data_IF_431939184783
#
_entry.id   IF_431939184783
#
_cell.length_a   1.000
_cell.length_b   1.000
_cell.length_c   1.000
_cell.angle_alpha   90.00
_cell.angle_beta   90.00
_cell.angle_gamma   90.00
#
_symmetry.space_group_name_H-M   'P 1'
#
loop_
_entity.id
_entity.type
_entity.pdbx_description
1 polymer ?
#
# COMPACT_ATOMS: atom_id res chain seq x y z
N UNK A 1 4.89 -8.91 16.09
CA UNK A 1 4.36 -9.86 15.54
C UNK A 1 4.26 -9.83 14.37
N UNK A 2 3.45 -10.54 13.64
CA UNK A 2 4.00 -10.40 12.06
C UNK A 2 4.14 -9.16 11.45
N UNK A 3 3.10 -8.63 11.54
CA UNK A 3 2.72 -7.36 11.89
C UNK A 3 3.98 -6.17 11.37
N UNK A 4 4.86 -6.58 12.63
CA UNK A 4 5.88 -5.10 12.94
C UNK A 4 7.03 -6.11 12.15
N UNK A 5 7.26 -7.28 12.07
CA UNK A 5 8.28 -7.68 10.47
C UNK A 5 7.67 -7.22 8.88
N UNK A 6 6.08 -7.49 8.66
CA UNK A 6 5.60 -7.38 7.34
C UNK A 6 5.56 -5.81 6.74
N UNK A 7 5.25 -5.07 8.01
CA UNK A 7 5.52 -3.50 7.36
C UNK A 7 6.49 -2.71 6.51
N UNK A 8 7.62 -3.26 7.72
CA UNK A 8 8.34 -2.43 7.07
C UNK A 8 9.09 -3.20 5.14
N UNK A 9 8.72 -4.52 5.71
CA UNK A 9 9.21 -5.27 4.43
C UNK A 9 8.24 -4.34 3.45
N UNK A 10 6.98 -4.51 3.48
CA UNK A 10 6.20 -4.34 2.16
C UNK A 10 5.78 -2.54 1.71
N UNK A 11 6.64 -2.22 2.73
CA UNK A 11 6.58 -0.43 2.41
C UNK A 11 7.91 -0.53 1.42
N UNK A 12 8.83 -0.91 2.15
CA UNK A 12 10.10 -1.30 1.17
C UNK A 12 10.21 -1.52 0.00
N UNK A 13 9.85 -2.89 -0.17
CA UNK A 13 9.49 -3.18 -2.00
C UNK A 13 9.18 -2.19 -2.18
N UNK A 14 7.80 -1.60 -1.78
CA UNK A 14 7.06 -0.09 -2.95
C UNK A 14 7.86 0.44 -3.44
N UNK A 15 8.49 1.29 -2.02
CA UNK A 15 9.44 2.20 -2.36
C UNK A 15 10.86 1.53 -2.83
N UNK A 16 11.28 1.04 -3.11
CA UNK A 16 12.20 -0.09 -3.98
C UNK A 16 11.89 0.01 -5.64
N UNK A 17 10.72 -0.16 -5.36
CA UNK A 17 10.50 0.07 -6.90
C UNK A 17 10.40 1.32 -7.64
N UNK A 18 9.78 2.12 -6.55
CA UNK A 18 9.89 3.51 -7.03
C UNK A 18 11.43 4.06 -7.44
N UNK A 19 12.37 3.34 -7.00
CA UNK A 19 13.68 3.83 -7.56
C UNK A 19 14.31 4.29 -5.82
N UNK A 20 13.61 4.24 -4.54
CA UNK A 20 13.90 4.68 -3.35
C UNK A 20 14.91 3.38 -3.33
N UNK A 21 16.65 3.74 -2.58
CA UNK A 21 17.13 3.35 -1.93
C UNK A 21 17.24 2.54 -0.39
N UNK A 22 16.29 1.93 -0.12
CA UNK A 22 15.96 1.64 1.10
C UNK A 22 16.01 0.32 1.45
N UNK A 23 15.93 0.21 2.91
CA UNK A 23 15.54 -1.32 3.41
C UNK A 23 14.89 -1.69 4.30
N UNK A 24 14.09 -3.10 4.76
CA UNK A 24 12.82 -2.61 5.86
C UNK A 24 13.70 -2.03 7.13
N UNK A 25 15.13 -2.28 7.48
CA UNK A 25 15.70 -2.07 8.67
C UNK A 25 15.98 -0.80 8.34
N UNK A 26 16.11 -0.22 7.79
CA UNK A 26 15.93 1.49 7.67
C UNK A 26 14.68 2.14 7.95
N UNK A 27 13.50 1.29 7.66
CA UNK A 27 12.46 2.03 8.00
C UNK A 27 11.46 1.95 9.83
N UNK A 28 12.18 0.91 10.40
CA UNK A 28 12.21 0.28 11.59
C UNK A 28 11.80 1.82 12.79
N UNK A 29 12.92 2.63 12.76
CA UNK A 29 12.56 4.11 13.09
C UNK A 29 11.29 4.70 13.03
N UNK A 30 11.49 5.16 11.54
CA UNK A 30 9.91 5.65 10.91
C UNK A 30 8.95 5.05 11.31
N UNK A 31 8.96 3.86 11.41
CA UNK A 31 7.33 3.43 11.83
C UNK A 31 7.46 3.02 13.26
N UNK A 32 8.42 3.55 14.20
CA UNK A 32 8.13 3.31 15.57
C UNK A 32 8.07 2.32 16.34
N UNK A 33 8.86 1.00 15.53
CA UNK A 33 8.73 -0.27 16.03
C UNK A 33 10.06 -0.66 17.10
N UNK A 34 9.56 -1.19 18.06
CA UNK A 34 8.34 -2.49 18.00
C UNK A 34 7.13 -1.59 18.62
N UNK A 35 7.57 -0.88 19.38
CA UNK A 35 5.91 -0.21 20.06
C UNK A 35 4.99 0.56 19.21
N UNK A 36 5.00 0.83 18.17
CA UNK A 36 4.14 1.57 17.29
C UNK A 36 3.05 0.61 16.26
N UNK A 37 2.77 -0.36 16.95
CA UNK A 37 2.13 -1.66 15.77
C UNK A 37 0.75 -1.34 15.34
N UNK A 38 0.11 -0.55 16.18
CA UNK A 38 -1.74 0.06 16.63
C UNK A 38 -1.69 0.53 15.41
N UNK A 39 -0.52 1.56 15.46
CA UNK A 39 -0.48 2.57 14.06
C UNK A 39 0.17 2.67 12.58
N UNK A 40 0.54 1.29 12.81
CA UNK A 40 1.27 0.91 11.40
C UNK A 40 1.20 1.56 10.60
N UNK A 41 -0.56 1.30 9.97
CA UNK A 41 -1.51 2.10 8.78
C UNK A 41 -0.67 4.05 8.60
N UNK A 42 -0.67 4.69 10.24
CA UNK A 42 -0.62 5.50 9.70
C UNK A 42 0.90 6.19 9.89
N UNK A 43 1.85 4.97 10.46
CA UNK A 43 3.38 5.63 9.99
C UNK A 43 3.69 4.84 8.64
N UNK A 44 3.20 4.15 8.16
CA UNK A 44 3.81 3.66 7.21
C UNK A 44 3.53 4.98 5.86
N UNK A 45 2.32 5.32 5.91
CA UNK A 45 1.83 6.82 4.85
C UNK A 45 2.66 7.86 5.62
N UNK A 46 2.61 8.04 6.57
CA UNK A 46 3.83 9.29 7.08
C UNK A 46 5.12 8.99 6.51
N UNK A 47 5.67 8.13 6.53
CA UNK A 47 7.34 7.57 6.11
C UNK A 47 7.07 7.72 4.32
N UNK A 48 5.99 6.85 3.45
CA UNK A 48 6.18 7.16 2.79
C UNK A 48 6.04 8.90 1.85
N UNK A 49 5.51 9.57 2.60
CA UNK A 49 5.16 10.92 2.13
C UNK A 49 6.43 11.29 2.88
N UNK A 50 7.14 11.21 3.62
CA UNK A 50 8.85 11.66 4.10
C UNK A 50 9.80 11.34 3.14
N UNK A 51 9.50 10.27 2.10
CA UNK A 51 10.48 9.90 0.56
C UNK A 51 9.72 10.56 -0.32
N UNK A 52 8.89 11.40 -0.71
CA UNK A 52 8.44 12.48 -1.24
C UNK A 52 7.08 11.65 -2.35
N UNK A 53 6.77 10.40 -1.64
CA UNK A 53 5.59 9.20 -2.62
C UNK A 53 4.43 10.43 -2.05
N UNK A 54 3.21 10.63 -2.94
CA UNK A 54 2.01 10.67 -2.75
C UNK A 54 1.27 8.74 -2.26
N UNK A 55 0.54 9.25 -0.99
CA UNK A 55 -0.18 7.91 -0.57
C UNK A 55 -1.49 8.51 -0.78
N UNK A 56 -2.36 7.26 -1.69
CA UNK A 56 -3.87 7.66 -2.34
C UNK A 56 -4.53 6.21 -1.62
N UNK A 57 -5.77 6.55 -0.95
CA UNK A 57 -6.48 5.58 -0.55
C UNK A 57 -7.51 5.03 -1.45
N UNK A 58 -7.86 3.52 -1.32
CA UNK A 58 -8.29 2.79 -2.18
C UNK A 58 -9.88 2.77 -1.82
N UNK A 59 -10.68 2.54 -2.50
CA UNK A 59 -11.99 1.80 -2.11
C UNK A 59 -11.98 0.63 -1.75
N UNK A 60 -12.86 0.55 -0.65
CA UNK A 60 -12.96 -1.13 0.46
C UNK A 60 -13.21 -2.17 -0.45
N UNK A 61 -13.18 -2.07 -1.79
CA UNK A 61 -13.55 -3.10 -2.96
C UNK A 61 -12.89 -3.64 -3.66
N UNK A 62 -12.83 -5.31 -3.85
CA UNK A 62 -11.85 -5.44 -4.42
C UNK A 62 -11.77 -5.75 -5.62
N UNK A 63 -12.99 -5.36 -6.69
CA UNK A 63 -12.92 -4.46 -7.81
C UNK A 63 -11.89 -2.71 -8.32
N UNK A 64 -11.47 -2.08 -7.09
CA UNK A 64 -10.92 -1.61 -7.12
C UNK A 64 -9.57 -1.45 -7.13
N UNK A 65 -9.19 -2.47 -6.29
CA UNK A 65 -7.23 -2.79 -6.00
C UNK A 65 -7.27 -3.92 -7.26
N UNK A 66 -8.01 -4.49 -8.05
CA UNK A 66 -7.81 -5.34 -9.30
C UNK A 66 -7.70 -4.35 -10.25
N UNK A 67 -8.74 -3.06 -10.30
CA UNK A 67 -8.06 -2.46 -11.53
C UNK A 67 -6.65 -1.09 -11.38
N UNK A 68 -6.31 -1.12 -10.49
CA UNK A 68 -5.17 -0.73 -10.18
C UNK A 68 -4.18 -1.89 -10.43
N UNK A 69 -4.37 -2.62 -10.27
CA UNK A 69 -2.89 -3.69 -10.57
C UNK A 69 -2.74 -4.14 -11.99
N UNK A 70 -4.26 -3.75 -12.50
CA UNK A 70 -4.50 -4.13 -13.83
C UNK A 70 -3.93 -2.84 -14.67
N UNK A 71 -3.76 -1.67 -14.08
CA UNK A 71 -3.05 -0.59 -14.81
C UNK A 71 -1.43 -0.84 -14.21
N UNK A 72 -0.86 -1.72 -13.87
CA UNK A 72 0.32 -1.39 -13.31
C UNK A 72 0.83 -0.85 -11.62
N UNK A 73 -0.44 -0.61 -11.35
CA UNK A 73 0.13 0.02 -9.93
C UNK A 73 -0.67 -0.98 -9.06
N UNK A 74 1.21 -1.40 -7.96
CA UNK A 74 1.28 -2.28 -6.57
C UNK A 74 0.08 -1.64 -5.69
N UNK A 75 -0.31 -2.92 -5.08
CA UNK A 75 -1.39 -2.17 -3.81
C UNK A 75 -0.73 -2.68 -2.28
N UNK A 76 -0.57 -1.51 -1.79
CA UNK A 76 0.19 -1.65 -0.54
C UNK A 76 -1.77 -2.11 0.49
N UNK A 77 -1.42 -3.29 1.19
CA UNK A 77 -2.57 -3.55 2.11
C UNK A 77 -2.24 -4.48 3.13
N UNK A 78 -3.39 -4.28 3.88
CA UNK A 78 -3.20 -4.67 5.34
C UNK A 78 -4.48 -6.27 5.26
N UNK A 79 -4.08 -7.41 5.59
CA UNK A 79 -4.84 -8.88 5.41
C UNK A 79 -4.82 -9.42 6.57
N UNK A 80 -5.28 -10.69 6.80
CA UNK A 80 -5.53 -11.82 8.06
C UNK A 80 -4.80 -13.09 7.29
N UNK A 81 -3.22 -12.87 7.47
CA UNK A 81 -3.30 -14.53 7.22
C UNK A 81 -2.84 -15.85 7.53
N UNK A 82 -3.44 -17.15 7.05
CA UNK A 82 -3.38 -18.00 8.19
C UNK A 82 -4.60 -18.93 7.68
N UNK A 83 -4.79 -19.73 8.54
CA UNK A 83 -6.01 -20.60 8.46
C UNK A 83 -7.21 -19.58 9.60
N UNK A 84 -8.31 -20.47 9.38
CA UNK A 84 -9.31 -19.71 9.99
C UNK A 84 -9.20 -19.58 11.47
N UNK A 85 -8.77 -20.87 11.93
CA UNK A 85 -8.57 -21.06 13.41
C UNK A 85 -6.92 -20.35 14.02
N UNK A 86 -5.74 -20.27 12.87
CA UNK A 86 -4.73 -19.39 13.22
C UNK A 86 -3.90 -18.17 12.41
N UNK A 87 -4.56 -17.14 12.87
CA UNK A 87 -4.41 -15.84 11.85
C UNK A 87 -3.39 -15.30 12.56
N UNK A 88 -2.71 -13.90 11.70
CA UNK A 88 -2.51 -12.74 12.60
C UNK A 88 -2.63 -11.81 11.36
N UNK A 89 -2.65 -10.51 11.75
CA UNK A 89 -2.38 -9.92 10.75
C UNK A 89 -1.10 -9.46 10.29
N UNK A 90 -1.40 -9.01 8.91
CA UNK A 90 0.36 -9.10 7.86
C UNK A 90 0.10 -7.72 7.11
N UNK A 91 1.18 -7.20 6.25
CA UNK A 91 1.39 -6.51 5.50
C UNK A 91 1.47 -6.75 4.21
N UNK A 92 1.31 -6.70 3.25
CA UNK A 92 1.17 -7.50 2.04
C UNK A 92 1.31 -6.44 0.65
N UNK A 93 1.76 -6.35 -0.37
CA UNK A 93 1.84 -5.93 -1.97
C UNK A 93 1.17 -6.85 -3.08
N UNK A 94 -0.29 -6.57 -3.07
CA UNK A 94 -0.72 -6.83 -4.14
C UNK A 94 -0.62 -6.41 -5.82
N UNK A 95 0.04 -7.47 -6.88
CA UNK A 95 0.90 -7.38 -7.66
C UNK A 95 0.52 -7.67 -9.28
N UNK A 96 -0.83 -8.52 -8.61
CA UNK A 96 -1.25 -9.43 -9.97
C UNK A 96 -2.59 -10.01 -9.35
N UNK A 97 -3.45 -10.72 -10.24
CA UNK A 97 -4.61 -11.39 -10.94
C UNK A 97 -4.51 -12.35 -11.38
N UNK A 98 -5.53 -13.54 -11.28
CA UNK A 98 -5.73 -14.03 -12.31
C UNK A 98 -7.38 -14.09 -12.43
N UNK A 99 -8.10 -13.54 -13.68
CA UNK A 99 -9.48 -13.04 -13.68
C UNK A 99 -10.18 -15.06 -13.75
N UNK A 100 -9.65 -15.71 -14.75
CA UNK A 100 -10.20 -16.61 -14.74
C UNK A 100 -10.28 -17.88 -13.97
N UNK A 101 -9.10 -17.95 -12.88
CA UNK A 101 -8.75 -18.58 -11.83
C UNK A 101 -9.42 -18.05 -10.56
N UNK A 102 -10.26 -16.63 -10.51
CA UNK A 102 -10.39 -16.11 -9.06
C UNK A 102 -9.34 -16.28 -8.52
N UNK A 103 -8.11 -15.52 -8.71
CA UNK A 103 -7.34 -15.65 -7.68
C UNK A 103 -6.11 -13.86 -7.57
N UNK A 104 -5.79 -13.47 -6.31
CA UNK A 104 -4.88 -12.61 -6.23
C UNK A 104 -3.24 -13.42 -6.12
N UNK A 105 -2.38 -12.21 -6.55
CA UNK A 105 -1.38 -12.82 -6.68
C UNK A 105 -0.47 -10.93 -5.82
N UNK A 106 -0.44 -12.02 -4.42
CA UNK A 106 0.17 -11.30 -3.46
C UNK A 106 2.00 -11.52 -3.62
N UNK A 107 2.67 -9.87 -2.81
CA UNK A 107 4.06 -10.28 -2.17
C UNK A 107 3.95 -10.45 -0.82
N UNK A 108 4.10 -11.11 0.55
CA UNK A 108 4.61 -10.89 1.50
C UNK A 108 5.71 -11.25 2.16
N UNK A 109 6.65 -10.55 3.04
CA UNK A 109 7.67 -10.95 3.55
C UNK A 109 8.99 -11.79 2.44
N UNK A 110 8.94 -12.91 3.20
CA UNK A 110 9.78 -13.92 2.22
C UNK A 110 8.91 -14.21 0.96
N UNK A 111 7.79 -14.68 1.10
CA UNK A 111 6.84 -14.93 0.50
C UNK A 111 6.33 -14.24 -0.94
N UNK A 112 7.46 -14.56 -2.02
CA UNK A 112 6.78 -13.11 -3.23
C UNK A 112 5.81 -14.00 -4.01
N UNK A 113 5.17 -14.99 -3.68
CA UNK A 113 4.31 -15.34 -4.77
C UNK A 113 3.26 -16.48 -3.64
N UNK A 114 2.68 -15.02 -3.31
CA UNK A 114 1.36 -15.71 -2.08
C UNK A 114 0.38 -15.66 -3.11
N UNK A 115 -0.79 -16.75 -3.45
CA UNK A 115 -1.61 -16.81 -4.48
C UNK A 115 -3.17 -17.13 -3.53
N UNK A 116 -3.95 -16.19 -3.53
CA UNK A 116 -5.32 -16.34 -2.47
C UNK A 116 -6.30 -16.48 -3.43
N UNK A 117 -7.47 -17.21 -3.06
CA UNK A 117 -8.52 -17.28 -4.19
C UNK A 117 -9.19 -15.87 -3.35
N UNK A 118 -10.24 -15.23 -4.69
CA UNK A 118 -10.77 -13.42 -4.57
C UNK A 118 -11.63 -14.30 -2.94
N UNK A 119 -12.61 -14.29 -2.83
CA UNK A 119 -13.31 -14.49 -1.77
C UNK A 119 -12.37 -14.68 -0.58
N UNK A 120 -11.59 -15.54 -0.58
CA UNK A 120 -10.81 -15.70 0.70
C UNK A 120 -10.19 -14.23 1.05
N UNK A 121 -9.26 -13.99 0.10
CA UNK A 121 -8.71 -12.63 0.05
C UNK A 121 -9.76 -11.40 0.62
N UNK A 122 -11.00 -11.56 -0.35
CA UNK A 122 -11.78 -10.07 -0.06
C UNK A 122 -12.00 -10.51 1.87
N UNK A 123 -12.20 -11.21 2.36
CA UNK A 123 -12.96 -11.78 3.68
C UNK A 123 -11.88 -11.59 4.39
N UNK A 124 -10.46 -12.19 3.77
CA UNK A 124 -9.14 -11.68 4.98
C UNK A 124 -8.94 -10.16 5.08
N UNK A 125 -9.01 -9.38 3.75
CA UNK A 125 -8.86 -7.88 4.12
C UNK A 125 -9.88 -7.48 4.75
N UNK A 126 -11.11 -7.85 4.41
CA UNK A 126 -12.30 -7.25 5.42
C UNK A 126 -12.07 -7.34 7.01
N UNK A 127 -11.70 -8.39 7.16
CA UNK A 127 -11.22 -8.41 8.67
C UNK A 127 -10.67 -7.80 9.13
N UNK A 128 -9.52 -7.09 8.83
CA UNK A 128 -8.44 -5.80 8.56
C UNK A 128 -8.77 -4.87 8.79
N UNK A 129 -10.28 -4.58 8.45
CA UNK A 129 -10.92 -3.13 8.27
C UNK A 129 -10.57 -2.51 6.77
N UNK A 130 -10.49 -3.39 5.76
CA UNK A 130 -10.37 -2.97 4.25
C UNK A 130 -9.28 -2.48 3.83
N UNK A 131 -7.92 -1.88 4.63
CA UNK A 131 -7.00 -1.09 4.58
C UNK A 131 -6.40 -1.52 2.96
N UNK A 132 -6.58 -0.72 2.24
CA UNK A 132 -5.51 -0.46 1.06
C UNK A 132 -4.80 1.22 0.62
N UNK A 133 -3.94 0.98 0.13
CA UNK A 133 -3.38 2.29 -0.92
C UNK A 133 -2.00 2.16 -1.82
N UNK A 134 -2.37 3.00 -2.45
CA UNK A 134 -1.30 3.09 -3.51
C UNK A 134 -0.35 4.41 -2.56
N UNK A 135 1.01 3.65 -3.35
CA UNK A 135 2.22 4.83 -2.87
C UNK A 135 3.31 5.15 -4.07
N UNK A 136 3.05 5.95 -4.75
CA UNK A 136 3.43 6.27 -6.08
C UNK A 136 3.84 7.97 -6.15
N UNK A 137 4.66 8.08 -6.90
CA UNK A 137 5.56 8.82 -7.42
C UNK A 137 4.32 9.95 -7.58
N UNK A 138 4.36 11.81 -7.29
CA UNK A 138 3.55 12.59 -6.95
C UNK A 138 3.42 12.64 -8.98
N UNK A 139 3.90 12.51 -10.06
CA UNK A 139 3.62 12.80 -11.78
C UNK A 139 2.84 11.55 -11.65
N UNK A 140 2.84 10.57 -10.56
CA UNK A 140 1.48 9.39 -11.81
C UNK A 140 0.43 9.14 -11.01
N UNK A 141 -0.74 9.31 -11.83
CA UNK A 141 -1.91 9.24 -11.49
C UNK A 141 -2.31 7.42 -11.15
N UNK A 142 -3.53 7.41 -10.43
CA UNK A 142 -4.44 6.02 -10.53
C UNK A 142 -5.30 6.25 -11.30
N UNK A 143 -5.28 4.50 -11.79
CA UNK A 143 -6.27 4.08 -12.70
C UNK A 143 -7.63 4.67 -12.16
N UNK A 144 -8.77 5.45 -12.89
CA UNK A 144 -9.94 5.88 -12.24
C UNK A 144 -10.16 7.09 -11.36
N UNK A 145 -8.75 7.94 -11.65
CA UNK A 145 -9.03 8.88 -10.18
C UNK A 145 -9.37 9.19 -10.22
N UNK A 146 -9.53 9.81 -8.87
CA UNK A 146 -11.09 10.51 -7.98
C UNK A 146 -9.97 12.01 -7.66
N UNK A 147 -10.46 12.80 -8.36
CA UNK A 147 -10.07 14.03 -8.09
C UNK A 147 -9.80 14.59 -6.93
N UNK A 148 -10.96 14.38 -6.27
CA UNK A 148 -11.15 15.21 -4.91
C UNK A 148 -9.89 14.36 -3.83
N UNK A 149 -10.15 12.73 -3.60
CA UNK A 149 -9.22 12.42 -2.89
C UNK A 149 -7.53 12.51 -3.55
N UNK A 150 -7.47 12.48 -4.93
CA UNK A 150 -6.32 12.97 -4.76
C UNK A 150 -5.49 14.30 -4.54
N UNK A 151 -6.01 15.28 -4.79
CA UNK A 151 -6.04 16.74 -4.34
C UNK A 151 -5.63 16.80 -2.46
N UNK A 152 -6.58 16.37 -2.01
CA UNK A 152 -6.30 15.54 -0.63
C UNK A 152 -5.06 14.95 -0.02
N UNK A 153 -4.47 14.34 -1.24
CA UNK A 153 -3.53 13.57 -0.67
C UNK A 153 -2.13 14.24 -1.45
N UNK A 154 -2.24 15.25 -2.57
CA UNK A 154 -1.22 16.25 -2.37
C UNK A 154 -0.92 16.73 -1.35
N UNK A 155 -2.39 17.30 -1.10
CA UNK A 155 -1.90 18.38 0.20
C UNK A 155 -1.44 17.86 1.41
N UNK A 156 -1.83 16.37 1.80
CA UNK A 156 -1.28 15.72 3.02
C UNK A 156 0.32 15.57 2.61
N UNK A 157 0.71 15.67 1.57
CA UNK A 157 2.17 15.62 1.10
C UNK A 157 3.10 16.98 1.20
N UNK A 158 2.01 17.87 0.68
CA UNK A 158 2.60 19.30 1.21
C UNK A 158 2.46 19.89 2.92
N UNK A 159 1.81 19.28 3.54
CA UNK A 159 2.13 19.23 5.06
C UNK A 159 3.24 18.40 5.71
N UNK A 160 3.48 17.32 4.96
CA UNK A 160 4.76 16.46 5.12
C UNK A 160 6.45 17.40 4.98
N UNK A 161 5.85 18.28 4.07
CA UNK A 161 7.16 19.53 4.02
C UNK A 161 7.90 18.61 2.35
N UNK A 162 6.28 18.41 1.72
CA UNK A 162 7.00 17.60 0.57
C UNK A 162 6.59 18.68 -0.73
N UNK A 163 6.80 20.25 -0.38
CA UNK A 163 6.01 21.28 -1.16
C UNK A 163 5.58 20.87 -2.95
N UNK A 164 7.34 20.70 -3.22
CA UNK A 164 7.69 20.52 -4.65
C UNK A 164 7.03 19.07 -5.45
N UNK A 165 7.19 18.18 -4.48
CA UNK A 165 6.54 17.10 -4.68
C UNK A 165 4.71 16.94 -5.17
N UNK A 166 4.27 17.73 -4.17
CA UNK A 166 2.64 18.05 -3.96
C UNK A 166 2.31 19.25 -5.25
N UNK A 167 3.10 20.11 -5.86
CA UNK A 167 2.82 20.71 -6.58
C UNK A 167 2.83 20.14 -8.17
N UNK A 168 3.69 19.45 -8.32
CA UNK A 168 3.68 17.86 -9.27
C UNK A 168 2.53 16.99 -9.25
N UNK A 169 2.35 16.71 -8.21
CA UNK A 169 0.69 16.13 -7.99
C UNK A 169 -0.51 16.69 -8.41
N UNK A 170 -0.41 18.31 -8.41
CA UNK A 170 -1.52 18.90 -8.35
C UNK A 170 -1.14 19.12 -10.40
N UNK A 171 -0.17 19.34 -10.86
CA UNK A 171 -0.10 19.73 -12.12
C UNK A 171 -0.34 17.93 -12.97
N UNK A 172 -0.28 17.16 -12.19
CA UNK A 172 -0.88 16.11 -13.57
C UNK A 172 -1.93 15.46 -13.43
N UNK A 173 -3.11 15.83 -12.61
CA UNK A 173 -4.32 15.83 -13.09
C UNK A 173 -4.52 16.90 -14.31
N UNK A 174 -3.77 17.73 -14.61
CA UNK A 174 -4.09 18.96 -16.08
C UNK A 174 -3.49 18.23 -17.36
N UNK A 175 -3.08 17.47 -16.94
CA UNK A 175 -2.25 16.63 -18.10
C UNK A 175 -2.96 15.39 -18.77
#
# INVERSE_FOLDING_TARGET
>A
GVANQSAPMALAAILSQQGVRITPGLLEGALQLPQGVDRLQASMQTAARQYGMLVYPLEAELPALLTQVAAGNPVLLRYQEGSAFWSEPRYGVLIGYDRYKSRVLLRAGNNRRLLMDFDDFASAWKQEGSWAVLVQPPGQLPAQVDRQRWLKAANELAQAGQEQAARQAISALGQ
#
